data_IF_503601837180
#
_entry.id   IF_503601837180
#
_cell.length_a   1.000
_cell.length_b   1.000
_cell.length_c   1.000
_cell.angle_alpha   90.00
_cell.angle_beta   90.00
_cell.angle_gamma   90.00
#
_symmetry.space_group_name_H-M   'P 1'
#
loop_
_entity.id
_entity.type
_entity.pdbx_description
1 polymer ?
#
# COMPACT_ATOMS: atom_id res chain seq x y z
N UNK A 1 -17.18 40.75 8.12
CA UNK A 1 -16.82 39.11 7.42
C UNK A 1 -15.69 38.84 8.48
N UNK A 2 -16.41 37.93 8.90
CA UNK A 2 -15.54 37.02 10.29
C UNK A 2 -14.59 36.04 9.20
N UNK A 3 -13.22 36.07 9.57
CA UNK A 3 -12.25 34.94 8.87
C UNK A 3 -12.95 33.98 9.58
N UNK A 4 -13.04 32.91 8.12
CA UNK A 4 -13.40 31.38 8.47
C UNK A 4 -12.67 31.04 9.26
N UNK A 5 -12.85 30.09 10.34
CA UNK A 5 -12.12 29.65 11.00
C UNK A 5 -11.56 28.56 10.02
N UNK A 6 -9.87 28.06 10.11
CA UNK A 6 -9.11 27.59 8.81
C UNK A 6 -9.56 26.04 9.35
N UNK A 7 -10.18 25.11 8.70
CA UNK A 7 -10.23 23.94 9.46
C UNK A 7 -8.84 23.26 8.62
N UNK A 8 -8.84 21.78 9.77
CA UNK A 8 -7.91 20.91 9.44
C UNK A 8 -7.97 19.09 9.11
N UNK A 9 -7.87 18.68 8.59
CA UNK A 9 -7.96 17.19 8.23
C UNK A 9 -6.93 16.69 8.83
N UNK A 10 -6.98 15.52 9.53
CA UNK A 10 -5.56 14.77 9.48
C UNK A 10 -5.74 13.07 9.13
N UNK A 11 -4.73 13.05 8.38
CA UNK A 11 -4.72 11.49 7.43
C UNK A 11 -3.38 10.77 8.73
N UNK A 12 -3.98 9.93 9.03
CA UNK A 12 -3.09 9.00 10.00
C UNK A 12 -2.60 7.64 9.26
N UNK A 13 -1.30 7.48 9.23
CA UNK A 13 -0.64 6.42 8.73
C UNK A 13 -0.16 6.53 7.54
N UNK A 14 -0.29 7.78 7.05
CA UNK A 14 0.26 8.43 5.53
C UNK A 14 1.52 8.14 5.49
N UNK A 15 2.12 7.83 4.35
CA UNK A 15 3.46 7.60 3.99
C UNK A 15 3.69 7.16 2.60
N UNK A 16 4.24 8.37 2.04
CA UNK A 16 4.53 8.48 0.73
C UNK A 16 6.10 8.07 0.36
N UNK A 17 6.96 8.39 1.13
CA UNK A 17 8.39 7.56 1.55
C UNK A 17 8.72 6.42 1.63
N UNK A 18 7.46 5.38 1.74
CA UNK A 18 7.89 4.06 1.97
C UNK A 18 8.43 3.35 1.07
N UNK A 19 9.76 2.78 0.63
CA UNK A 19 10.47 1.99 0.13
C UNK A 19 9.32 1.05 -0.44
N UNK A 20 8.26 0.28 0.28
CA UNK A 20 7.17 -0.29 -0.52
C UNK A 20 6.16 1.05 -1.15
N UNK A 21 6.17 0.39 -2.85
CA UNK A 21 5.39 1.49 -3.65
C UNK A 21 3.73 1.04 -3.26
N UNK A 22 3.86 0.06 -2.34
CA UNK A 22 2.04 -0.52 -1.70
C UNK A 22 1.36 0.81 -0.62
N UNK A 23 2.03 0.94 0.25
CA UNK A 23 2.12 1.82 0.81
C UNK A 23 2.19 3.26 0.18
N UNK A 24 2.89 3.65 -0.54
CA UNK A 24 2.81 5.13 -1.43
C UNK A 24 1.66 4.94 -2.01
N UNK A 25 0.95 4.16 -2.44
CA UNK A 25 -0.27 3.54 -3.39
C UNK A 25 -1.52 4.14 -2.28
N UNK A 26 -1.31 3.41 -1.35
CA UNK A 26 -2.37 3.81 -0.36
C UNK A 26 -2.49 5.16 -0.01
N UNK A 27 -1.32 5.73 0.36
CA UNK A 27 -1.19 7.69 0.58
C UNK A 27 -1.62 8.38 -0.70
N UNK A 28 -1.60 7.95 -1.69
CA UNK A 28 -1.86 8.59 -3.07
C UNK A 28 -3.31 8.44 -3.12
N UNK A 29 -3.64 7.21 -3.39
CA UNK A 29 -5.32 7.14 -3.09
C UNK A 29 -6.04 7.39 -2.03
N UNK A 30 -5.65 8.14 -0.64
CA UNK A 30 -6.06 8.30 0.40
C UNK A 30 -6.38 10.02 -0.09
N UNK A 31 -5.78 10.67 -0.67
CA UNK A 31 -5.99 12.31 -1.50
C UNK A 31 -7.04 11.59 -2.23
N UNK A 32 -7.04 11.11 -3.01
CA UNK A 32 -8.00 10.74 -4.13
C UNK A 32 -9.33 10.50 -3.82
N UNK A 33 -9.31 9.64 -3.03
CA UNK A 33 -10.32 9.20 -2.15
C UNK A 33 -11.61 10.00 -1.59
N UNK A 34 -11.03 11.00 -0.45
CA UNK A 34 -11.06 11.94 0.32
C UNK A 34 -11.57 13.01 -0.43
N UNK A 35 -10.68 13.27 -1.82
CA UNK A 35 -11.13 14.38 -2.97
C UNK A 35 -12.41 14.07 -3.43
N UNK A 36 -12.61 12.83 -3.81
CA UNK A 36 -14.42 12.23 -4.14
C UNK A 36 -15.10 12.30 -3.24
N UNK A 37 -15.27 11.64 -1.82
CA UNK A 37 -15.87 11.17 -1.14
C UNK A 37 -16.36 12.74 -0.29
N UNK A 38 -15.22 13.32 0.01
CA UNK A 38 -15.18 14.20 0.92
C UNK A 38 -15.31 15.91 0.52
N UNK A 39 -14.48 16.08 -0.53
CA UNK A 39 -14.84 17.37 -1.41
C UNK A 39 -12.79 17.58 -1.08
N UNK A 40 -12.15 16.95 -0.34
CA UNK A 40 -10.65 17.28 -0.31
C UNK A 40 -10.06 18.00 -1.69
N UNK A 41 -9.89 19.50 -1.06
CA UNK A 41 -9.14 20.43 -2.21
C UNK A 41 -7.66 20.51 -1.70
N UNK A 42 -6.75 21.17 -3.02
CA UNK A 42 -5.33 21.97 -2.65
C UNK A 42 -5.24 22.45 -1.58
N UNK A 43 -6.50 23.73 -1.24
CA UNK A 43 -6.39 24.28 -0.32
C UNK A 43 -6.96 24.02 1.63
N UNK A 44 -7.34 22.51 1.32
CA UNK A 44 -7.75 22.08 2.70
C UNK A 44 -6.10 21.64 3.22
N UNK A 45 -6.00 22.19 4.27
CA UNK A 45 -5.03 21.75 5.37
C UNK A 45 -4.95 20.61 6.02
N UNK A 46 -3.83 19.70 5.27
CA UNK A 46 -3.84 18.51 5.80
C UNK A 46 -2.45 17.99 6.97
N UNK A 47 -2.96 17.40 8.23
CA UNK A 47 -1.58 17.16 9.02
C UNK A 47 -1.53 15.74 8.85
N UNK A 48 0.12 15.72 9.20
CA UNK A 48 0.48 14.18 9.44
C UNK A 48 0.82 14.40 11.11
N UNK A 49 0.36 13.69 11.88
CA UNK A 49 0.62 14.01 13.35
C UNK A 49 2.34 12.83 13.71
N UNK A 50 2.94 13.36 14.13
CA UNK A 50 4.22 12.86 14.79
C UNK A 50 3.97 13.02 16.41
N UNK A 51 4.17 11.63 16.97
CA UNK A 51 4.18 11.74 18.09
C UNK A 51 5.81 11.79 18.84
N UNK A 52 6.44 12.99 19.79
CA UNK A 52 7.72 13.05 20.24
C UNK A 52 8.05 13.04 21.57
N UNK A 53 8.90 12.54 21.51
CA UNK A 53 9.01 12.55 23.28
C UNK A 53 10.37 13.59 23.96
N UNK A 54 11.09 13.60 23.02
CA UNK A 54 11.77 14.92 23.17
C UNK A 54 11.83 15.93 22.29
N UNK A 55 11.19 17.28 22.73
CA UNK A 55 10.96 18.51 21.94
C UNK A 55 12.30 19.20 21.40
N UNK A 56 13.83 18.55 22.27
CA UNK A 56 14.71 19.76 22.44
C UNK A 56 15.12 18.96 20.80
N UNK A 57 15.59 17.69 20.67
CA UNK A 57 15.98 17.24 19.26
C UNK A 57 16.24 17.96 18.15
N UNK A 58 16.88 17.93 17.23
CA UNK A 58 17.01 19.36 16.22
C UNK A 58 16.30 18.80 15.00
N UNK A 59 16.43 17.23 15.04
CA UNK A 59 15.03 16.55 13.89
C UNK A 59 13.72 16.82 14.14
N UNK A 60 13.77 17.22 15.83
CA UNK A 60 11.98 17.54 16.21
C UNK A 60 11.55 18.64 16.09
N UNK A 61 12.65 19.83 15.64
CA UNK A 61 12.11 21.24 16.04
C UNK A 61 11.91 21.76 14.31
N UNK A 62 12.29 20.72 13.29
CA UNK A 62 11.74 20.72 11.39
C UNK A 62 10.06 20.32 11.30
N UNK A 63 9.68 21.36 11.24
CA UNK A 63 7.66 21.13 10.28
C UNK A 63 8.61 20.71 8.97
N UNK A 64 8.11 19.24 8.72
CA UNK A 64 8.36 18.91 7.32
C UNK A 64 7.18 19.17 6.78
N UNK A 65 7.24 19.91 5.42
CA UNK A 65 5.92 19.82 4.30
C UNK A 65 6.32 18.56 3.26
N UNK A 66 5.17 17.88 3.09
CA UNK A 66 5.92 17.09 2.09
C UNK A 66 4.35 17.50 0.83
N UNK A 67 5.07 17.74 -0.06
CA UNK A 67 4.46 18.28 -1.43
C UNK A 67 3.85 16.74 -2.17
N UNK A 68 2.34 16.42 -2.65
CA UNK A 68 2.24 15.30 -3.16
C UNK A 68 1.02 15.37 -4.09
N UNK A 69 1.43 15.42 -5.72
CA UNK A 69 1.07 15.82 -7.06
C UNK A 69 -0.24 14.21 -6.94
N UNK A 70 -1.18 14.61 -7.20
CA UNK A 70 -2.08 13.56 -7.75
C UNK A 70 -2.76 14.13 -9.03
N UNK A 71 -2.99 13.92 -10.04
CA UNK A 71 -3.45 14.70 -11.14
C UNK A 71 -2.85 15.81 -11.40
N UNK A 72 -3.11 16.53 -11.58
CA UNK A 72 -2.93 18.19 -12.08
C UNK A 72 -3.21 18.98 -11.14
N UNK A 73 -3.30 17.96 -9.62
CA UNK A 73 -3.52 18.91 -8.39
C UNK A 73 -2.30 18.43 -7.07
N UNK A 74 -2.16 19.76 -6.63
CA UNK A 74 -0.65 19.56 -5.42
C UNK A 74 -1.06 19.98 -4.14
N UNK A 75 -1.31 18.93 -3.28
CA UNK A 75 -1.69 18.86 -1.95
C UNK A 75 -0.45 19.18 -1.20
N UNK A 76 -0.49 20.04 0.19
CA UNK A 76 0.29 19.83 0.73
C UNK A 76 0.30 19.04 1.95
N UNK A 77 0.69 18.30 2.61
CA UNK A 77 0.84 17.60 3.94
C UNK A 77 1.93 18.07 5.05
N UNK A 78 1.29 18.78 5.72
CA UNK A 78 2.05 19.20 6.99
C UNK A 78 2.55 18.39 8.40
N UNK A 79 3.65 18.04 8.71
CA UNK A 79 4.17 17.38 9.50
C UNK A 79 3.91 17.99 10.92
N UNK A 80 2.99 17.64 11.76
CA UNK A 80 2.77 18.38 12.81
C UNK A 80 3.58 17.57 14.04
N UNK A 81 4.13 18.05 14.72
CA UNK A 81 4.86 17.43 16.38
C UNK A 81 3.81 17.26 17.23
N UNK A 82 3.50 16.32 17.90
CA UNK A 82 2.94 16.64 19.02
C UNK A 82 3.58 16.07 20.29
N UNK A 83 3.54 16.38 21.11
CA UNK A 83 4.24 16.38 22.30
C UNK A 83 3.64 15.04 23.03
N UNK A 84 4.72 14.24 23.74
CA UNK A 84 4.18 13.07 23.99
C UNK A 84 3.50 13.57 25.63
N UNK A 85 3.35 14.48 26.20
CA UNK A 85 2.42 15.20 27.49
C UNK A 85 1.35 15.52 27.33
N UNK A 86 1.11 16.20 25.96
CA UNK A 86 -0.02 16.62 25.51
C UNK A 86 -1.18 15.28 24.92
N UNK A 87 -0.47 14.67 23.97
CA UNK A 87 -1.40 13.16 24.35
C UNK A 87 -1.73 12.44 25.71
N UNK A 88 -0.85 12.76 26.36
CA UNK A 88 -1.49 11.40 27.69
C UNK A 88 -2.36 13.03 28.36
N UNK A 89 -2.25 14.34 28.12
CA UNK A 89 -3.12 15.60 28.60
C UNK A 89 -4.78 14.98 27.96
N UNK A 90 -4.49 14.79 27.20
CA UNK A 90 -6.02 14.41 26.12
C UNK A 90 -6.50 12.89 26.26
N UNK A 91 -5.77 12.18 26.31
CA UNK A 91 -6.35 10.97 26.34
C UNK A 91 -6.83 10.80 27.23
N UNK A 92 -6.35 10.88 28.97
CA UNK A 92 -6.58 10.42 30.46
C UNK A 92 -7.72 11.78 31.12
N UNK A 93 -7.29 12.45 30.34
CA UNK A 93 -7.71 14.20 31.33
C UNK A 93 -8.57 14.21 30.63
N UNK A 94 -9.03 14.68 29.26
CA UNK A 94 -9.55 15.35 27.88
C UNK A 94 -8.90 16.69 28.20
N UNK A 95 -8.21 17.00 28.19
CA UNK A 95 -7.25 18.42 27.93
C UNK A 95 -6.71 18.76 27.01
N UNK A 96 -6.96 19.90 26.77
CA UNK A 96 -5.81 20.26 25.47
C UNK A 96 -5.53 21.82 25.88
N UNK A 97 -4.11 21.82 25.68
CA UNK A 97 -3.16 23.42 25.37
C UNK A 97 -3.35 23.75 24.71
N UNK A 98 -4.54 25.24 24.84
CA UNK A 98 -5.16 26.01 23.30
C UNK A 98 -4.23 26.99 22.94
N UNK A 99 -2.85 27.14 23.42
CA UNK A 99 -1.93 27.82 22.90
C UNK A 99 -0.71 26.88 22.55
N UNK A 100 -0.66 25.59 21.92
CA UNK A 100 -0.35 24.99 21.51
C UNK A 100 -0.61 24.69 19.82
N UNK A 101 0.56 24.56 19.08
CA UNK A 101 0.20 24.17 17.98
C UNK A 101 -0.98 23.20 17.51
N UNK A 102 -0.74 21.89 18.23
CA UNK A 102 -1.26 20.54 18.54
C UNK A 102 -3.19 20.91 19.01
N UNK A 103 -3.03 21.61 20.16
CA UNK A 103 -4.47 22.30 20.56
C UNK A 103 -5.02 23.40 19.47
N UNK A 104 -4.20 24.39 18.82
CA UNK A 104 -4.69 25.09 17.95
C UNK A 104 -5.53 24.16 16.59
N UNK A 105 -4.78 23.18 16.37
CA UNK A 105 -5.10 22.14 15.33
C UNK A 105 -6.63 21.32 15.83
N UNK A 106 -6.40 20.87 16.57
CA UNK A 106 -7.42 20.06 17.45
C UNK A 106 -8.67 20.99 17.72
N UNK A 107 -8.80 22.08 18.18
CA UNK A 107 -10.27 22.47 17.87
C UNK A 107 -10.75 23.18 16.70
N UNK A 108 -10.12 22.89 15.70
CA UNK A 108 -10.29 23.63 14.30
C UNK A 108 -9.92 22.05 13.17
N UNK A 109 -9.84 20.81 13.71
CA UNK A 109 -10.45 19.46 13.19
C UNK A 109 -11.07 19.80 12.37
N UNK A 110 -11.34 18.57 11.63
CA UNK A 110 -12.45 18.77 11.08
C UNK A 110 -13.20 17.12 11.06
N UNK A 111 -12.08 16.03 10.85
CA UNK A 111 -12.26 14.46 10.81
C UNK A 111 -10.89 13.85 10.89
N UNK A 112 -10.70 12.81 11.37
CA UNK A 112 -9.06 11.99 11.08
C UNK A 112 -9.69 11.27 10.58
N UNK A 113 -9.09 10.50 8.97
CA UNK A 113 -8.58 9.87 8.43
C UNK A 113 -7.85 8.67 8.39
N UNK A 114 -8.19 7.16 8.78
CA UNK A 114 -6.95 6.55 9.18
C UNK A 114 -6.56 5.54 8.02
N UNK A 115 -5.28 5.18 7.76
CA UNK A 115 -4.71 4.11 7.03
C UNK A 115 -3.98 3.48 7.78
N UNK A 116 -3.99 2.22 8.23
CA UNK A 116 -3.50 1.44 8.95
C UNK A 116 -2.77 0.06 8.48
N UNK A 117 -1.98 1.08 7.34
CA UNK A 117 -1.17 0.12 6.30
C UNK A 117 -1.48 -0.88 5.50
N UNK A 118 -2.96 -0.91 4.79
CA UNK A 118 -4.16 -1.62 4.36
C UNK A 118 -4.57 -2.96 5.00
N UNK A 119 -3.71 -3.63 5.78
CA UNK A 119 -3.71 -4.98 6.74
C UNK A 119 -4.18 -4.70 8.25
N UNK A 120 -3.06 -3.43 8.14
CA UNK A 120 -2.93 -3.73 9.71
C UNK A 120 -3.70 -3.11 10.95
N UNK A 121 -4.89 -2.52 10.71
CA UNK A 121 -6.16 -2.85 11.47
C UNK A 121 -6.18 -3.99 12.32
N UNK A 122 -5.84 -5.08 12.26
CA UNK A 122 -5.78 -6.40 12.98
C UNK A 122 -4.19 -7.05 13.91
N UNK A 123 -4.67 -7.88 14.36
CA UNK A 123 -3.11 -8.07 14.83
C UNK A 123 -2.60 -9.51 14.85
N UNK A 124 -2.64 -9.38 13.50
CA UNK A 124 -1.55 -10.50 12.85
C UNK A 124 -0.11 -10.81 13.08
N UNK A 125 -0.12 -8.79 12.87
CA UNK A 125 1.60 -9.08 13.08
C UNK A 125 1.94 -9.31 14.45
N UNK A 126 1.36 -8.40 15.38
CA UNK A 126 1.65 -8.22 16.53
C UNK A 126 0.47 -7.67 17.26
N UNK A 127 0.11 -7.64 18.40
CA UNK A 127 -0.73 -6.45 19.52
C UNK A 127 0.09 -5.57 19.73
N UNK A 128 1.14 -5.31 19.55
CA UNK A 128 2.11 -4.11 19.66
C UNK A 128 2.20 -3.16 18.68
N UNK A 129 1.75 -3.60 17.37
CA UNK A 129 1.75 -3.02 15.72
C UNK A 129 0.71 -2.89 16.16
N UNK A 130 -0.87 -3.62 16.07
CA UNK A 130 -1.67 -2.71 16.32
C UNK A 130 -1.97 -1.50 16.74
N UNK A 131 -1.80 -1.34 18.77
CA UNK A 131 -1.90 -0.44 19.42
C UNK A 131 -0.66 0.74 18.69
N UNK A 132 0.68 0.37 18.13
CA UNK A 132 0.96 1.60 17.52
C UNK A 132 0.40 2.22 16.11
N UNK A 133 -0.60 1.78 15.55
CA UNK A 133 -0.81 2.48 14.60
C UNK A 133 -2.94 2.97 15.00
N UNK A 134 -2.47 3.46 16.14
CA UNK A 134 -4.39 3.54 16.48
C UNK A 134 -3.99 5.37 17.30
N UNK A 135 -2.74 6.11 17.50
CA UNK A 135 -2.60 6.75 18.81
C UNK A 135 -3.73 8.30 18.00
N UNK A 136 -3.71 8.33 16.72
CA UNK A 136 -3.69 9.47 16.31
C UNK A 136 -6.00 9.39 16.68
N UNK A 137 -6.56 8.24 16.15
CA UNK A 137 -7.75 7.71 16.04
C UNK A 137 -8.05 7.81 17.62
N UNK A 138 -7.92 7.05 18.34
CA UNK A 138 -8.11 7.41 19.59
C UNK A 138 -7.87 8.42 20.13
N UNK A 139 -7.00 9.31 19.83
CA UNK A 139 -6.97 10.78 19.91
C UNK A 139 -8.04 11.77 20.12
N UNK A 140 -8.58 11.60 18.23
CA UNK A 140 -9.83 12.01 17.81
C UNK A 140 -10.83 11.62 18.31
N UNK A 141 -11.20 10.09 18.87
CA UNK A 141 -12.20 9.73 19.42
C UNK A 141 -12.57 10.52 21.08
N UNK A 142 -11.06 10.73 21.43
CA UNK A 142 -11.48 11.34 22.62
C UNK A 142 -11.83 12.76 22.67
N UNK A 143 -11.31 13.35 21.75
CA UNK A 143 -11.75 14.88 21.43
C UNK A 143 -12.71 15.40 20.98
N UNK A 144 -13.64 13.95 20.65
CA UNK A 144 -14.94 14.28 20.05
C UNK A 144 -14.88 14.70 18.60
N UNK A 145 -13.74 14.38 18.15
CA UNK A 145 -13.43 14.58 16.65
C UNK A 145 -13.99 13.42 15.64
N UNK A 146 -14.61 13.67 14.72
CA UNK A 146 -14.93 12.27 13.59
C UNK A 146 -14.09 11.47 12.88
N UNK A 147 -14.30 10.59 13.36
CA UNK A 147 -13.22 9.21 12.45
C UNK A 147 -13.63 8.74 11.20
N UNK A 148 -12.56 8.87 10.65
CA UNK A 148 -13.28 7.80 9.32
C UNK A 148 -12.05 6.58 9.37
N UNK A 149 -12.16 5.59 8.92
CA UNK A 149 -11.75 4.62 8.22
C UNK A 149 -11.75 4.80 6.90
N UNK A 150 -10.68 4.48 6.21
CA UNK A 150 -10.27 4.73 4.67
C UNK A 150 -10.34 3.30 4.76
N UNK A 151 -10.83 2.64 3.19
CA UNK A 151 -10.40 1.25 2.74
C UNK A 151 -9.32 0.46 2.83
N UNK A 152 -9.58 -0.36 3.67
CA UNK A 152 -8.96 -1.43 4.29
C UNK A 152 -8.94 -2.73 4.42
N UNK A 153 -8.26 -3.52 4.85
CA UNK A 153 -8.96 -4.84 5.84
C UNK A 153 -8.84 -4.31 7.33
N UNK A 154 -10.33 -5.19 7.90
CA UNK A 154 -10.37 -4.79 9.18
C UNK A 154 -10.14 -6.20 9.99
N UNK A 155 -9.42 -6.27 10.40
CA UNK A 155 -9.46 -7.96 11.13
C UNK A 155 -8.51 -8.84 10.73
N UNK A 156 -8.30 -10.13 10.99
CA UNK A 156 -8.67 -10.29 12.10
C UNK A 156 -8.43 -9.69 13.66
N UNK A 157 -8.68 -10.50 14.41
CA UNK A 157 -8.36 -9.91 15.92
C UNK A 157 -8.76 -11.33 16.93
N UNK A 158 -7.50 -12.25 17.12
CA UNK A 158 -7.27 -13.15 18.03
C UNK A 158 -7.16 -13.04 19.33
N UNK A 159 -6.99 -11.58 19.96
CA UNK A 159 -7.13 -11.33 21.18
C UNK A 159 -8.13 -10.60 21.59
N UNK A 160 -9.01 -11.14 22.71
CA UNK A 160 -10.26 -9.98 23.10
C UNK A 160 -10.24 -9.04 23.46
N UNK A 161 -8.91 -8.35 24.40
CA UNK A 161 -9.25 -6.70 23.90
C UNK A 161 -8.71 -6.38 23.00
N UNK A 162 -7.89 -6.57 22.12
CA UNK A 162 -7.83 -5.75 20.58
C UNK A 162 -9.00 -6.33 19.86
N UNK A 163 -9.89 -7.32 19.89
CA UNK A 163 -11.49 -7.30 19.46
C UNK A 163 -12.18 -5.92 20.13
N UNK A 164 -12.41 -6.33 21.35
CA UNK A 164 -12.83 -4.67 22.58
C UNK A 164 -12.56 -3.88 21.79
N UNK A 165 -11.52 -3.30 21.44
CA UNK A 165 -10.75 -1.97 21.28
C UNK A 165 -11.04 -1.61 19.89
N UNK A 166 -11.36 -2.63 18.78
CA UNK A 166 -11.46 -2.60 17.67
C UNK A 166 -12.74 -1.99 17.35
N UNK A 167 -13.94 -3.48 18.23
CA UNK A 167 -14.96 -2.50 17.96
C UNK A 167 -15.45 -1.42 18.49
N UNK A 168 -14.94 -1.00 19.66
CA UNK A 168 -14.78 0.26 20.42
C UNK A 168 -14.68 1.54 19.52
N UNK A 169 -13.38 1.22 18.76
CA UNK A 169 -13.05 2.36 17.29
C UNK A 169 -13.50 2.11 16.23
N UNK A 170 -14.25 1.52 15.67
CA UNK A 170 -15.18 1.14 14.96
C UNK A 170 -16.58 1.74 14.91
N UNK A 171 -17.26 1.56 15.97
CA UNK A 171 -18.77 1.87 16.68
C UNK A 171 -18.32 3.59 16.40
N UNK A 172 -17.05 4.09 17.17
CA UNK A 172 -17.08 5.09 17.22
C UNK A 172 -16.89 6.34 15.90
N UNK A 173 -16.28 5.34 14.69
CA UNK A 173 -16.37 6.32 13.30
C UNK A 173 -17.51 6.47 12.65
N UNK A 174 -17.49 7.64 12.22
CA UNK A 174 -18.38 8.53 11.39
C UNK A 174 -18.83 7.41 10.56
N UNK A 175 -17.66 6.70 9.22
CA UNK A 175 -17.65 6.11 8.21
C UNK A 175 -16.45 5.20 8.31
N UNK A 176 -16.70 3.98 8.17
CA UNK A 176 -15.97 3.17 7.73
C UNK A 176 -16.43 2.25 6.31
N UNK A 177 -14.86 2.27 5.79
CA UNK A 177 -14.84 1.74 4.74
C UNK A 177 -13.90 0.07 4.73
N UNK A 178 -14.47 -0.76 3.68
CA UNK A 178 -13.62 -2.40 3.80
C UNK A 178 -13.25 -2.51 2.36
N UNK A 179 -12.15 -2.87 1.86
CA UNK A 179 -11.97 -2.96 0.91
C UNK A 179 -11.80 -4.79 0.25
N UNK A 180 -12.46 -5.36 1.27
CA UNK A 180 -12.57 -7.23 1.11
C UNK A 180 -13.28 -7.69 2.08
N UNK A 181 -14.14 -8.51 1.68
CA UNK A 181 -15.37 -9.17 2.48
C UNK A 181 -14.92 -10.11 4.15
N UNK A 182 -13.23 -10.19 3.53
CA UNK A 182 -13.13 -11.55 4.59
C UNK A 182 -13.58 -11.26 6.01
N UNK A 183 -13.48 -10.08 6.75
CA UNK A 183 -14.36 -10.32 8.27
C UNK A 183 -15.46 -9.29 8.33
N UNK A 184 -16.16 -9.29 7.26
CA UNK A 184 -17.26 -8.66 7.35
C UNK A 184 -18.37 -9.18 8.29
N UNK A 185 -18.63 -10.43 8.23
CA UNK A 185 -19.03 -11.30 9.22
C UNK A 185 -18.64 -10.74 10.54
N UNK A 186 -17.73 -10.34 11.02
CA UNK A 186 -17.10 -9.56 12.46
C UNK A 186 -17.75 -8.41 12.80
N UNK A 187 -17.87 -7.75 11.39
CA UNK A 187 -18.12 -6.43 11.45
C UNK A 187 -19.52 -6.38 12.09
N UNK A 188 -20.76 -7.02 11.17
CA UNK A 188 -21.91 -7.17 11.65
C UNK A 188 -22.17 -7.81 12.84
N UNK A 189 -21.30 -9.25 13.57
CA UNK A 189 -21.22 -9.02 14.97
C UNK A 189 -20.70 -8.24 15.93
N UNK A 190 -19.74 -6.89 15.37
CA UNK A 190 -19.46 -5.97 16.31
C UNK A 190 -20.74 -4.94 16.59
N UNK A 191 -22.12 -5.10 15.38
CA UNK A 191 -22.12 -4.08 14.98
C UNK A 191 -22.18 -2.83 14.35
N UNK A 192 -21.22 -2.80 13.95
CA UNK A 192 -20.63 -1.82 13.13
C UNK A 192 -20.98 -1.30 11.35
N UNK A 193 -21.33 -0.21 10.77
CA UNK A 193 -22.17 -0.17 10.31
C UNK A 193 -20.77 0.11 8.83
N UNK A 194 -20.57 -0.77 7.55
CA UNK A 194 -19.50 -0.61 6.42
C UNK A 194 -19.75 -0.40 5.54
N UNK A 195 -19.14 0.00 4.13
CA UNK A 195 -19.08 0.31 3.39
C UNK A 195 -17.98 -0.44 2.36
N UNK A 196 -18.16 -1.69 1.54
CA UNK A 196 -17.24 -2.33 0.90
C UNK A 196 -17.04 -1.38 -0.31
N UNK A 197 -15.81 -1.33 -0.68
CA UNK A 197 -15.17 -0.28 -1.63
C UNK A 197 -14.05 -1.33 -2.13
N UNK A 198 -13.37 -0.11 -2.84
CA UNK A 198 -12.11 -0.76 -3.66
C UNK A 198 -10.68 -0.43 -2.59
N UNK A 199 -9.39 -1.28 -2.56
CA UNK A 199 -8.41 -0.85 -1.85
C UNK A 199 -8.20 0.48 -2.60
N UNK A 200 -7.48 1.15 -1.09
CA UNK A 200 -7.50 2.70 -2.07
C UNK A 200 -6.21 3.19 -3.38
N UNK A 201 -5.39 1.80 -3.43
CA UNK A 201 -4.65 2.08 -4.72
C UNK A 201 -5.27 2.13 -6.16
N UNK A 202 -6.71 1.50 -5.82
CA UNK A 202 -7.55 2.09 -7.09
C UNK A 202 -7.46 3.07 -7.36
N UNK A 203 -7.46 3.88 -6.09
CA UNK A 203 -8.33 5.47 -6.55
C UNK A 203 -6.64 6.08 -6.65
N UNK A 204 -5.77 5.80 -6.72
CA UNK A 204 -4.40 6.29 -7.48
C UNK A 204 -3.96 6.41 -8.59
N UNK A 205 -4.71 7.73 -9.31
CA UNK A 205 -4.11 7.76 -10.68
C UNK A 205 -2.74 7.45 -11.06
N UNK A 206 -2.19 6.91 -12.43
CA UNK A 206 -1.23 6.69 -12.87
C UNK A 206 -0.38 7.98 -13.34
N UNK A 207 0.30 8.41 -12.89
CA UNK A 207 1.01 9.56 -13.04
C UNK A 207 2.14 9.40 -14.85
N UNK A 208 1.81 9.83 -15.96
CA UNK A 208 2.92 9.67 -16.90
C UNK A 208 3.86 10.40 -17.14
N UNK A 209 5.05 9.58 -17.81
CA UNK A 209 6.30 10.47 -17.81
C UNK A 209 6.89 10.21 -19.19
N UNK A 210 8.34 10.53 -19.25
CA UNK A 210 9.02 10.21 -20.13
C UNK A 210 9.56 8.92 -20.04
N UNK A 211 8.84 7.64 -20.56
CA UNK A 211 9.69 6.51 -20.70
C UNK A 211 8.82 5.66 -21.81
N UNK A 212 9.93 5.07 -22.95
CA UNK A 212 9.69 4.51 -24.11
C UNK A 212 9.60 2.95 -23.40
N UNK A 213 8.16 2.33 -23.72
CA UNK A 213 7.84 1.06 -23.48
C UNK A 213 6.98 0.45 -24.65
N UNK A 214 8.25 -0.40 -25.32
CA UNK A 214 7.63 -0.90 -26.36
C UNK A 214 6.25 -1.93 -27.02
N UNK A 215 5.77 -2.10 -28.12
CA UNK A 215 4.56 -2.40 -28.28
C UNK A 215 4.15 -3.98 -27.91
N UNK A 216 3.57 -4.54 -26.90
CA UNK A 216 3.33 -5.88 -26.30
C UNK A 216 4.23 -6.42 -25.27
N UNK A 217 5.09 -5.06 -24.81
CA UNK A 217 5.56 -5.95 -23.76
C UNK A 217 5.36 -6.20 -22.67
N UNK A 218 5.38 -6.89 -21.84
CA UNK A 218 5.56 -8.12 -20.95
C UNK A 218 5.82 -7.51 -19.65
N UNK A 219 5.41 -7.15 -18.78
CA UNK A 219 5.70 -6.76 -17.18
C UNK A 219 5.91 -8.24 -16.52
N UNK A 220 7.04 -8.04 -15.80
CA UNK A 220 7.39 -9.10 -14.75
C UNK A 220 7.70 -8.45 -13.41
N UNK A 221 6.92 -8.91 -12.48
CA UNK A 221 8.01 -7.90 -11.10
C UNK A 221 8.93 -9.21 -10.53
N UNK A 222 10.02 -9.33 -10.44
CA UNK A 222 10.39 -9.73 -9.38
C UNK A 222 10.87 -9.45 -7.94
N UNK A 223 9.80 -10.38 -7.20
CA UNK A 223 9.82 -9.75 -5.59
C UNK A 223 11.32 -10.19 -4.98
N UNK A 224 12.10 -9.01 -4.25
CA UNK A 224 13.28 -9.12 -3.58
C UNK A 224 13.20 -10.40 -2.61
N UNK A 225 11.59 -10.15 -2.22
CA UNK A 225 11.08 -11.34 -0.90
C UNK A 225 11.20 -12.43 -0.98
N UNK A 226 10.92 -12.73 -2.36
CA UNK A 226 10.97 -14.68 -2.96
C UNK A 226 12.28 -14.81 -3.51
N UNK A 227 12.90 -13.75 -3.75
CA UNK A 227 14.77 -14.04 -4.24
C UNK A 227 15.39 -14.27 -3.76
N UNK A 228 15.66 -13.71 -2.78
CA UNK A 228 16.36 -13.74 -1.66
C UNK A 228 16.23 -15.18 -0.98
N UNK A 229 14.57 -15.38 -0.58
CA UNK A 229 14.59 -16.71 0.23
C UNK A 229 15.06 -16.57 1.68
N UNK A 230 15.41 -15.22 2.11
CA UNK A 230 15.75 -14.88 3.78
C UNK A 230 15.01 -14.25 4.24
N UNK A 231 13.93 -14.06 3.76
CA UNK A 231 12.92 -12.91 4.20
C UNK A 231 11.77 -13.71 5.43
N UNK A 232 11.96 -12.95 7.07
CA UNK A 232 11.67 -13.89 8.47
C UNK A 232 10.91 -14.88 8.03
N UNK A 233 10.35 -15.01 8.73
CA UNK A 233 9.41 -16.25 8.16
C UNK A 233 8.85 -17.31 7.14
N UNK A 234 9.32 -16.54 6.12
CA UNK A 234 8.86 -17.13 4.64
C UNK A 234 10.02 -17.70 3.95
N UNK A 235 11.64 -17.56 4.87
CA UNK A 235 13.21 -17.94 4.28
C UNK A 235 12.84 -19.84 4.32
N UNK A 236 13.78 -19.91 3.41
CA UNK A 236 13.42 -21.60 2.98
C UNK A 236 12.11 -21.48 2.12
N UNK A 237 11.38 -21.28 1.60
CA UNK A 237 10.06 -21.55 1.08
C UNK A 237 10.58 -21.33 -0.52
N UNK A 238 11.24 -20.73 -1.39
CA UNK A 238 11.34 -20.20 -2.62
C UNK A 238 13.13 -20.74 -3.39
N UNK A 239 13.31 -21.60 -3.24
CA UNK A 239 14.39 -22.18 -3.81
C UNK A 239 14.18 -22.31 -5.18
N UNK A 240 13.28 -22.41 -5.54
CA UNK A 240 12.98 -22.29 -7.08
C UNK A 240 12.39 -21.51 -8.02
N UNK A 241 12.15 -20.21 -7.22
CA UNK A 241 11.51 -18.70 -7.72
C UNK A 241 12.22 -18.34 -8.84
N UNK A 242 13.74 -18.45 -8.56
CA UNK A 242 14.77 -17.66 -9.77
C UNK A 242 14.49 -18.34 -11.00
N UNK A 243 14.38 -20.13 -10.87
CA UNK A 243 14.47 -20.72 -12.08
C UNK A 243 12.57 -20.56 -12.87
N UNK A 244 12.03 -20.27 -11.91
CA UNK A 244 10.70 -19.82 -12.48
C UNK A 244 10.68 -18.57 -13.43
N UNK A 245 11.03 -17.53 -12.61
CA UNK A 245 11.54 -16.36 -13.47
C UNK A 245 11.99 -16.58 -14.59
N UNK A 246 13.53 -17.40 -14.77
CA UNK A 246 13.95 -17.53 -16.00
C UNK A 246 13.13 -18.48 -16.84
N UNK A 247 12.63 -19.26 -17.21
CA UNK A 247 11.63 -20.22 -17.59
C UNK A 247 10.41 -19.08 -18.08
N UNK A 248 9.93 -17.65 -16.90
CA UNK A 248 8.90 -17.02 -17.77
C UNK A 248 9.52 -16.14 -19.15
N UNK A 249 10.62 -16.08 -18.53
CA UNK A 249 11.38 -14.97 -19.21
C UNK A 249 11.92 -15.60 -20.78
N UNK A 250 12.57 -17.07 -20.94
CA UNK A 250 12.56 -17.62 -21.88
C UNK A 250 11.32 -17.87 -22.82
N UNK A 251 10.51 -18.06 -22.33
CA UNK A 251 8.76 -18.60 -23.15
C UNK A 251 8.67 -17.26 -23.84
N UNK A 252 8.65 -15.97 -23.01
CA UNK A 252 8.67 -14.58 -23.56
C UNK A 252 9.35 -14.15 -24.77
N UNK A 253 10.75 -14.60 -24.42
CA UNK A 253 11.53 -14.38 -25.53
C UNK A 253 11.83 -15.49 -26.64
N UNK A 254 11.10 -16.19 -26.66
CA UNK A 254 10.66 -17.57 -27.79
C UNK A 254 9.87 -17.23 -28.55
N UNK A 255 8.72 -16.29 -28.27
CA UNK A 255 7.74 -15.40 -29.03
C UNK A 255 7.93 -14.40 -29.53
N UNK A 256 9.24 -13.73 -29.22
CA UNK A 256 9.54 -12.32 -29.38
C UNK A 256 8.85 -11.39 -28.96
N UNK A 257 8.40 -11.43 -27.53
CA UNK A 257 7.81 -10.10 -26.77
C UNK A 257 8.87 -9.63 -25.91
N UNK A 258 9.06 -8.27 -25.98
CA UNK A 258 9.97 -7.86 -24.60
C UNK A 258 9.32 -7.59 -23.27
N UNK A 259 10.12 -8.11 -22.40
CA UNK A 259 10.09 -8.19 -21.17
C UNK A 259 10.71 -6.80 -20.34
N UNK A 260 9.80 -6.40 -19.43
CA UNK A 260 9.93 -5.58 -18.45
C UNK A 260 10.19 -5.64 -16.75
N UNK A 261 11.19 -5.66 -16.40
CA UNK A 261 11.27 -6.18 -15.00
C UNK A 261 11.08 -5.00 -14.19
N UNK A 262 9.70 -4.80 -13.37
CA UNK A 262 9.45 -3.73 -12.66
C UNK A 262 9.57 -4.04 -11.18
N UNK A 263 9.96 -3.03 -10.34
CA UNK A 263 10.10 -3.46 -9.03
C UNK A 263 9.08 -2.58 -8.36
N UNK A 264 8.58 -3.33 -7.53
CA UNK A 264 7.45 -2.59 -6.61
C UNK A 264 8.05 -2.19 -5.60
N UNK A 265 9.07 -3.06 -4.49
CA UNK A 265 9.24 -2.52 -3.13
C UNK A 265 10.70 -2.21 -3.09
N UNK A 266 11.61 -1.43 -2.81
CA UNK A 266 12.91 -1.35 -3.09
C UNK A 266 12.85 0.32 -2.51
N UNK A 267 14.81 0.67 -1.94
CA UNK A 267 15.10 1.48 -1.43
C UNK A 267 16.40 1.77 -2.87
N UNK A 268 15.88 2.85 -3.48
CA UNK A 268 16.63 3.06 -4.30
C UNK A 268 17.48 3.37 -4.38
N UNK A 269 18.64 4.25 -3.18
CA UNK A 269 19.67 4.85 -2.56
C UNK A 269 19.89 3.73 -1.64
N UNK A 270 19.35 3.11 -0.78
CA UNK A 270 19.51 2.10 0.34
C UNK A 270 18.84 1.11 0.25
N UNK A 271 19.14 0.11 -0.11
CA UNK A 271 18.44 -0.82 -0.84
C UNK A 271 18.16 -2.05 0.43
N UNK A 272 17.02 -2.65 0.89
CA UNK A 272 16.54 -3.20 2.06
C UNK A 272 16.75 -4.67 1.52
N UNK A 273 17.88 -5.09 3.23
CA UNK A 273 17.75 -6.59 2.85
C UNK A 273 16.92 -7.87 2.74
N UNK A 274 17.10 -8.29 1.87
CA UNK A 274 16.07 -9.68 1.64
C UNK A 274 14.45 -9.29 1.47
N UNK A 275 14.76 -8.21 0.90
CA UNK A 275 13.37 -7.94 0.51
C UNK A 275 12.93 -6.39 -0.81
N UNK A 276 14.15 -6.31 -1.39
CA UNK A 276 14.63 -4.63 -2.13
C UNK A 276 14.33 -6.25 -3.68
N UNK A 277 13.48 -5.60 -4.48
CA UNK A 277 12.68 -5.78 -5.50
C UNK A 277 13.57 -5.66 -6.70
N UNK A 278 14.33 -4.11 -6.31
CA UNK A 278 15.59 -3.39 -7.72
C UNK A 278 16.90 -4.09 -7.90
N UNK A 279 17.05 -4.60 -6.56
CA UNK A 279 18.38 -5.32 -6.17
C UNK A 279 18.04 -6.67 -6.55
N UNK A 280 16.96 -7.58 -6.41
CA UNK A 280 16.57 -8.84 -7.15
C UNK A 280 16.57 -8.81 -8.48
N UNK A 281 15.74 -8.09 -9.59
CA UNK A 281 15.89 -7.73 -10.74
C UNK A 281 17.19 -7.49 -11.77
N UNK A 282 18.40 -6.62 -10.68
CA UNK A 282 19.31 -6.22 -10.95
C UNK A 282 20.78 -7.55 -10.92
N UNK A 283 20.72 -8.37 -10.02
CA UNK A 283 20.81 -9.92 -9.93
C UNK A 283 20.15 -11.17 -10.91
N UNK A 284 18.88 -10.72 -10.67
CA UNK A 284 17.96 -10.86 -12.61
C UNK A 284 18.72 -11.47 -13.10
N UNK A 285 18.79 -10.03 -13.60
CA UNK A 285 19.26 -9.69 -15.07
C UNK A 285 20.87 -9.54 -15.14
N UNK A 286 21.61 -9.70 -14.42
CA UNK A 286 22.97 -10.07 -14.57
C UNK A 286 23.29 -11.61 -15.02
N UNK A 287 22.10 -12.09 -14.50
CA UNK A 287 22.51 -13.69 -14.70
C UNK A 287 21.80 -14.46 -15.46
N UNK A 288 21.05 -13.58 -16.27
CA UNK A 288 20.25 -14.43 -17.35
C UNK A 288 21.30 -14.58 -18.94
N UNK A 289 21.36 -15.68 -19.32
CA UNK A 289 22.38 -16.25 -20.58
C UNK A 289 22.32 -15.23 -21.64
N UNK A 290 20.94 -15.05 -21.91
CA UNK A 290 20.51 -14.12 -22.93
C UNK A 290 19.46 -12.81 -22.42
N UNK A 291 19.68 -11.57 -22.92
CA UNK A 291 19.21 -10.65 -22.35
C UNK A 291 18.43 -10.09 -23.93
N UNK A 292 18.18 -10.83 -24.82
CA UNK A 292 17.64 -10.04 -25.56
C UNK A 292 15.92 -9.81 -25.08
N UNK A 293 15.46 -8.32 -25.27
CA UNK A 293 14.18 -8.11 -25.18
C UNK A 293 14.11 -8.14 -23.74
N UNK A 294 14.77 -7.85 -22.44
CA UNK A 294 14.78 -7.94 -21.79
C UNK A 294 15.24 -6.70 -21.36
N UNK A 295 14.53 -5.87 -20.64
CA UNK A 295 14.77 -4.63 -20.24
C UNK A 295 14.68 -4.05 -18.43
N UNK A 296 15.49 -3.46 -17.76
CA UNK A 296 15.08 -3.24 -16.80
C UNK A 296 15.15 -2.52 -16.15
N UNK A 297 14.12 -1.79 -15.74
CA UNK A 297 13.44 -0.69 -15.19
C UNK A 297 14.30 -0.07 -13.86
N UNK A 298 15.93 0.28 -14.43
CA UNK A 298 16.70 1.08 -13.29
C UNK A 298 16.36 2.28 -12.59
N UNK A 299 14.84 2.59 -12.37
CA UNK A 299 14.84 3.92 -11.88
C UNK A 299 14.24 4.42 -10.41
N UNK A 300 14.45 5.28 -10.24
CA UNK A 300 13.66 5.71 -8.67
C UNK A 300 12.12 6.19 -8.86
N UNK A 301 10.98 5.56 -9.16
CA UNK A 301 10.08 6.08 -9.32
C UNK A 301 9.09 5.64 -8.13
N UNK A 302 8.22 6.88 -8.09
CA UNK A 302 7.03 7.01 -6.96
C UNK A 302 5.98 6.00 -7.61
N UNK A 303 5.07 5.72 -6.78
CA UNK A 303 4.18 4.60 -7.05
C UNK A 303 2.85 4.66 -8.09
N UNK A 304 2.91 6.80 -8.66
CA UNK A 304 1.64 6.91 -9.09
C UNK A 304 2.63 6.43 -10.96
N UNK A 305 4.26 6.46 -10.65
CA UNK A 305 5.32 6.58 -12.09
C UNK A 305 5.17 5.04 -12.11
N UNK A 306 5.35 4.59 -10.89
CA UNK A 306 5.31 2.80 -11.27
C UNK A 306 3.96 1.86 -11.86
N UNK A 307 2.72 2.43 -11.34
CA UNK A 307 1.74 2.28 -12.09
C UNK A 307 1.14 2.71 -13.36
N UNK A 308 1.73 3.39 -13.35
CA UNK A 308 2.01 4.41 -15.11
C UNK A 308 2.88 3.04 -15.73
N UNK A 309 3.96 2.84 -15.69
CA UNK A 309 4.80 1.50 -16.02
C UNK A 309 4.29 0.49 -16.39
N UNK A 310 3.22 0.14 -15.41
CA UNK A 310 2.50 -1.32 -15.74
C UNK A 310 1.51 -1.35 -16.32
N UNK A 311 0.67 0.21 -16.29
CA UNK A 311 -0.49 0.71 -17.28
C UNK A 311 -0.10 0.30 -18.85
N UNK A 312 1.29 0.40 -18.87
CA UNK A 312 1.67 0.12 -20.70
C UNK A 312 2.20 -1.30 -21.04
N UNK A 313 1.72 -2.25 -20.05
CA UNK A 313 2.17 -3.57 -20.56
C UNK A 313 1.32 -4.23 -20.85
N UNK A 314 1.27 -5.11 -22.19
CA UNK A 314 0.06 -6.04 -22.70
C UNK A 314 -0.20 -7.12 -21.57
N UNK A 315 0.57 -7.66 -20.68
CA UNK A 315 0.47 -8.65 -19.83
C UNK A 315 1.33 -8.49 -18.72
N UNK A 316 0.74 -8.69 -17.66
CA UNK A 316 1.64 -8.41 -16.42
C UNK A 316 1.49 -9.52 -15.78
N UNK A 317 2.83 -9.88 -14.94
CA UNK A 317 3.21 -11.30 -14.17
C UNK A 317 3.67 -10.41 -12.96
N UNK A 318 2.81 -10.45 -11.57
CA UNK A 318 3.45 -9.86 -10.44
C UNK A 318 3.89 -10.96 -9.22
N UNK A 319 4.10 -10.37 -8.18
CA UNK A 319 4.69 -11.59 -7.15
C UNK A 319 4.23 -10.43 -5.56
N UNK A 320 4.36 -9.11 -6.12
CA UNK A 320 4.10 -8.25 -5.13
C UNK A 320 2.40 -8.03 -5.26
N UNK A 321 1.59 -7.93 -4.19
CA UNK A 321 0.29 -7.81 -4.27
C UNK A 321 -0.04 -6.47 -4.95
N UNK A 322 0.42 -5.24 -4.30
CA UNK A 322 -0.04 -3.92 -5.47
C UNK A 322 0.48 -3.62 -6.42
N UNK A 323 1.35 -4.10 -6.96
CA UNK A 323 1.99 -4.42 -8.31
C UNK A 323 0.79 -5.01 -9.37
N UNK A 324 0.09 -6.30 -8.73
CA UNK A 324 -1.13 -6.78 -9.18
C UNK A 324 -1.96 -5.92 -9.28
N UNK A 325 -2.61 -5.25 -8.43
CA UNK A 325 -3.37 -3.95 -8.03
C UNK A 325 -3.41 -2.85 -9.12
N UNK A 326 -2.15 -2.71 -9.36
CA UNK A 326 -1.36 -1.94 -10.45
C UNK A 326 -1.91 -2.38 -11.97
N UNK A 327 -1.84 -3.11 -12.24
CA UNK A 327 -2.19 -4.13 -13.58
C UNK A 327 -3.77 -3.97 -12.88
N UNK A 328 -4.15 -4.62 -12.44
CA UNK A 328 -6.07 -5.30 -12.15
C UNK A 328 -6.14 -3.60 -12.40
N UNK A 329 -6.03 -2.40 -11.91
CA UNK A 329 -7.09 -1.05 -11.56
C UNK A 329 -6.44 -0.47 -13.36
N UNK A 330 -5.47 -0.21 -13.65
CA UNK A 330 -5.38 -0.19 -15.15
C UNK A 330 -6.21 -1.10 -16.69
N UNK A 331 -6.33 -2.31 -15.80
CA UNK A 331 -6.97 -3.04 -17.13
C UNK A 331 -5.88 -3.87 -17.60
N UNK A 332 -4.64 -3.75 -17.37
CA UNK A 332 -4.06 -5.06 -17.84
C UNK A 332 -4.04 -6.51 -17.62
N UNK A 333 -4.00 -7.43 -18.28
CA UNK A 333 -4.25 -8.67 -18.14
C UNK A 333 -3.27 -9.42 -17.18
N UNK A 334 -3.21 -10.22 -16.33
CA UNK A 334 -2.64 -10.33 -14.88
C UNK A 334 -2.60 -11.74 -14.56
N UNK A 335 -1.44 -12.14 -13.98
CA UNK A 335 -1.45 -13.13 -13.55
C UNK A 335 -0.19 -13.08 -12.12
N UNK A 336 -0.86 -13.46 -10.92
CA UNK A 336 -0.10 -13.41 -9.58
C UNK A 336 0.59 -14.60 -9.16
N UNK A 337 1.87 -14.25 -8.90
CA UNK A 337 2.87 -15.25 -8.19
C UNK A 337 2.47 -15.08 -7.02
N UNK A 338 1.48 -15.84 -6.32
CA UNK A 338 1.43 -15.84 -4.77
C UNK A 338 2.31 -16.85 -3.87
N UNK A 339 2.53 -15.85 -2.65
CA UNK A 339 3.37 -16.20 -1.76
C UNK A 339 2.68 -16.95 -0.51
N UNK A 340 1.11 -16.13 -0.60
CA UNK A 340 0.30 -15.90 0.70
C UNK A 340 -1.26 -15.70 0.02
N UNK A 341 -2.15 -16.64 0.65
CA UNK A 341 -3.27 -17.40 0.39
C UNK A 341 -4.46 -15.95 0.16
N UNK A 342 -3.90 -15.10 0.35
CA UNK A 342 -4.55 -13.10 0.52
C UNK A 342 -4.54 -12.54 -1.09
N UNK A 343 -3.74 -13.44 -2.07
CA UNK A 343 -3.58 -13.37 -3.25
C UNK A 343 -4.66 -13.85 -3.84
N UNK A 344 -5.21 -15.31 -3.34
CA UNK A 344 -6.59 -15.44 -4.54
C UNK A 344 -7.69 -14.74 -3.89
N UNK A 345 -7.87 -14.56 -2.76
CA UNK A 345 -8.77 -13.52 -2.26
C UNK A 345 -8.95 -12.14 -2.96
N UNK A 346 -8.01 -11.54 -3.02
CA UNK A 346 -7.98 -10.16 -3.91
C UNK A 346 -8.07 -10.13 -5.36
N UNK A 347 -7.63 -11.49 -6.27
CA UNK A 347 -7.86 -11.73 -7.42
C UNK A 347 -9.37 -11.60 -7.56
N UNK A 348 -10.20 -12.55 -7.00
CA UNK A 348 -11.65 -13.07 -6.44
C UNK A 348 -12.30 -11.89 -6.82
N UNK A 349 -11.64 -11.00 -5.73
CA UNK A 349 -12.83 -10.02 -5.18
C UNK A 349 -12.68 -8.88 -6.04
N UNK A 350 -11.56 -8.82 -7.20
CA UNK A 350 -11.81 -7.87 -8.40
C UNK A 350 -12.44 -8.55 -9.78
N UNK A 351 -13.18 -10.23 -9.50
CA UNK A 351 -13.58 -10.61 -10.60
C UNK A 351 -12.50 -11.33 -11.43
N UNK A 352 -11.30 -11.49 -10.95
CA UNK A 352 -10.55 -12.35 -11.92
C UNK A 352 -10.12 -13.93 -11.00
N UNK A 353 -10.53 -14.99 -11.96
CA UNK A 353 -10.67 -15.97 -11.20
C UNK A 353 -9.53 -17.30 -12.17
N UNK A 354 -8.76 -17.89 -11.42
CA UNK A 354 -7.88 -18.81 -11.86
C UNK A 354 -6.31 -18.10 -12.38
N UNK A 355 -6.47 -17.28 -12.31
CA UNK A 355 -5.01 -16.63 -12.50
C UNK A 355 -3.94 -15.85 -11.70
N UNK A 356 -3.60 -17.02 -10.67
CA UNK A 356 -2.96 -17.16 -9.47
C UNK A 356 -2.17 -18.55 -9.19
N UNK A 357 -1.04 -18.38 -8.74
CA UNK A 357 -0.15 -20.14 -8.32
C UNK A 357 0.46 -19.67 -7.29
N UNK A 358 0.41 -20.97 -6.04
CA UNK A 358 1.31 -20.24 -5.00
C UNK A 358 2.84 -20.66 -5.63
N UNK A 359 3.37 -20.15 -4.77
CA UNK A 359 5.20 -20.48 -4.99
C UNK A 359 5.82 -20.77 -4.09
N UNK A 360 5.17 -21.21 -2.90
CA UNK A 360 6.12 -21.46 -1.38
C UNK A 360 6.08 -23.08 -2.42
N UNK A 361 7.55 -23.20 -1.94
CA UNK A 361 7.69 -24.50 -2.15
C UNK A 361 7.91 -25.49 -3.46
N UNK A 362 7.58 -24.99 -4.30
CA UNK A 362 7.15 -25.53 -5.67
C UNK A 362 8.64 -26.13 -5.68
N UNK A 363 8.70 -27.39 -7.00
CA UNK A 363 9.60 -28.06 -7.24
C UNK A 363 9.78 -27.50 -8.77
N UNK A 364 11.48 -27.81 -9.78
CA UNK A 364 10.97 -27.39 -11.01
C UNK A 364 10.02 -27.57 -11.81
N UNK A 365 9.41 -28.83 -11.41
CA UNK A 365 8.51 -29.36 -12.18
C UNK A 365 6.49 -28.95 -11.98
N UNK A 366 6.67 -28.39 -11.15
CA UNK A 366 5.54 -27.85 -10.52
C UNK A 366 6.13 -25.98 -10.87
N UNK A 367 7.21 -25.28 -11.09
CA UNK A 367 7.40 -24.27 -11.59
C UNK A 367 7.21 -24.30 -13.32
N UNK A 368 7.95 -25.53 -13.99
CA UNK A 368 7.34 -25.38 -15.45
C UNK A 368 5.28 -25.83 -15.55
N UNK A 369 5.15 -25.77 -14.71
CA UNK A 369 3.28 -26.08 -14.67
C UNK A 369 2.66 -24.79 -14.57
N UNK A 370 3.50 -24.00 -13.37
CA UNK A 370 2.64 -22.40 -13.49
C UNK A 370 3.15 -21.53 -14.68
N UNK A 371 4.21 -21.82 -15.70
CA UNK A 371 4.77 -21.38 -16.97
C UNK A 371 4.26 -21.43 -17.83
N UNK A 372 2.91 -22.95 -17.58
CA UNK A 372 2.02 -23.10 -18.83
C UNK A 372 0.81 -22.49 -18.20
N UNK A 373 0.49 -22.24 -17.24
CA UNK A 373 -1.13 -21.87 -16.73
C UNK A 373 -0.43 -20.38 -16.96
N UNK A 374 0.41 -19.50 -16.99
CA UNK A 374 0.77 -18.12 -17.14
C UNK A 374 0.49 -18.17 -18.83
N UNK A 375 1.35 -19.40 -19.74
CA UNK A 375 0.85 -18.96 -20.84
C UNK A 375 -0.56 -19.09 -21.41
N UNK A 376 -1.08 -19.71 -21.09
CA UNK A 376 -3.09 -20.40 -21.04
C UNK A 376 -3.46 -19.14 -21.15
N UNK A 377 -3.28 -17.79 -19.63
CA UNK A 377 -3.60 -17.03 -19.91
C UNK A 377 -3.42 -15.62 -20.48
N UNK A 378 -2.08 -15.60 -20.36
CA UNK A 378 -1.71 -14.82 -21.57
C UNK A 378 -2.47 -15.05 -22.87
N UNK A 379 -2.81 -16.04 -23.75
CA UNK A 379 -2.82 -16.69 -24.74
C UNK A 379 -4.22 -16.67 -25.43
N UNK A 380 -5.20 -16.31 -23.59
CA UNK A 380 -6.69 -15.85 -23.61
C UNK A 380 -7.12 -14.67 -23.91
N UNK A 381 -5.86 -13.41 -23.44
CA UNK A 381 -6.48 -11.93 -23.76
C UNK A 381 -5.49 -11.49 -25.04
N UNK A 382 -4.45 -12.24 -25.51
CA UNK A 382 -3.99 -11.63 -26.62
C UNK A 382 -4.16 -13.14 -28.23
N UNK A 383 -5.08 -12.99 -28.35
CA UNK A 383 -6.05 -13.89 -29.28
C UNK A 383 -5.24 -12.82 -30.38
#
# INVERSE_FOLDING_TARGET
>A
MGKSKQKFIVISGFDIHDNNRGTQALGYGSLSFLEQRYGLTPDTKILSLRFIKNPLKQENRINKVDKVRVGDKEFCIKKLNVFFLEKILLEKFHITLPFTPFGKAIRNMEYVAAINGGDGFSDIYSTQTFYWRLPETLMAIKAGIPTIQLPQTLGPFEKKENYALAKYILQAAKDVYVRDDRFVEELKKMGVKYELTNDLSYFMQPEPFDIKIEKGAIGLNVSGLTYSNHFRTLAGQFENYHYLCEQIVRYFQSIHRPIYLISHSYGYQNPETDNDDLEASRIFYSKLKSKEGVHLIDMDLISPKTKYVISKMSFFIGTRMHANFAAIFTKVPVFGLAYSYKFKGAFENNGIFGQTAMINNISKSQADDIVKQIVEVFKKYNK
#
